data_IF_098419267658
#
_entry.id   IF_098419267658
#
_cell.length_a   1.000
_cell.length_b   1.000
_cell.length_c   1.000
_cell.angle_alpha   90.00
_cell.angle_beta   90.00
_cell.angle_gamma   90.00
#
_symmetry.space_group_name_H-M   'P 1'
#
loop_
_entity.id
_entity.type
_entity.pdbx_description
1 polymer ?
#
# COMPACT_ATOMS: atom_id res chain seq x y z
N UNK A 1 -0.26 6.77 -0.17
CA UNK A 1 0.17 8.15 0.51
C UNK A 1 -0.51 8.51 1.48
N UNK A 2 -1.80 7.86 1.30
CA UNK A 2 -2.96 8.44 2.53
C UNK A 2 -2.53 7.62 4.07
N UNK A 3 -2.37 6.45 3.58
CA UNK A 3 -1.09 5.67 4.87
C UNK A 3 0.00 6.61 5.50
N UNK A 4 1.07 6.72 4.20
CA UNK A 4 2.23 7.67 4.98
C UNK A 4 1.72 8.88 5.76
N UNK A 5 1.15 9.50 5.30
CA UNK A 5 0.62 10.77 6.13
C UNK A 5 0.16 10.36 7.52
N UNK A 6 -0.91 9.42 7.11
CA UNK A 6 -1.78 8.72 8.82
C UNK A 6 -0.89 8.28 9.78
N UNK A 7 0.27 7.56 9.43
CA UNK A 7 1.32 7.18 10.14
C UNK A 7 2.22 8.19 10.84
N UNK A 8 2.74 8.69 9.68
CA UNK A 8 3.73 10.00 10.03
C UNK A 8 3.13 10.91 11.10
N UNK A 9 2.36 11.19 10.78
CA UNK A 9 1.38 12.02 11.67
C UNK A 9 1.36 11.91 13.34
N UNK A 10 1.02 10.38 13.16
CA UNK A 10 0.10 9.87 14.02
C UNK A 10 1.33 9.62 15.88
N UNK A 11 1.09 10.52 16.75
CA UNK A 11 1.78 10.30 17.82
C UNK A 11 2.23 8.98 18.58
N UNK A 12 0.89 8.06 17.98
CA UNK A 12 1.06 6.56 18.85
C UNK A 12 1.58 5.63 17.71
N UNK A 13 2.09 5.85 16.73
CA UNK A 13 2.66 5.08 16.03
C UNK A 13 3.87 5.65 15.30
N UNK A 14 4.51 7.01 15.95
CA UNK A 14 5.95 7.38 15.45
C UNK A 14 6.38 8.08 16.80
N UNK A 15 8.11 7.47 17.34
CA UNK A 15 8.64 8.39 18.48
C UNK A 15 7.98 10.18 18.49
N UNK A 16 8.73 10.66 17.13
CA UNK A 16 8.68 11.88 16.71
C UNK A 16 7.36 12.36 15.69
N UNK A 17 6.43 12.69 15.84
CA UNK A 17 5.55 12.60 15.03
C UNK A 17 5.35 14.16 14.32
N UNK A 18 5.38 14.01 12.71
CA UNK A 18 5.72 15.31 11.89
C UNK A 18 4.36 15.81 12.37
N UNK A 19 4.67 17.02 11.61
CA UNK A 19 3.09 18.41 11.49
C UNK A 19 2.56 18.09 9.90
N UNK A 20 1.32 18.24 10.36
CA UNK A 20 0.85 18.12 8.93
C UNK A 20 1.79 19.05 7.50
N UNK A 21 2.09 20.02 8.33
CA UNK A 21 2.82 20.64 7.09
C UNK A 21 4.13 19.86 6.74
N UNK A 22 4.95 19.21 7.62
CA UNK A 22 6.00 18.38 7.42
C UNK A 22 5.43 17.30 6.32
N UNK A 23 5.24 16.78 6.75
CA UNK A 23 4.17 15.73 5.94
C UNK A 23 3.80 15.77 4.84
N UNK A 24 3.08 16.97 4.49
CA UNK A 24 2.91 17.55 3.03
C UNK A 24 4.16 17.55 2.10
N UNK A 25 5.48 18.68 2.97
CA UNK A 25 6.52 18.75 2.21
C UNK A 25 7.19 17.48 1.75
N UNK A 26 7.30 16.08 3.25
CA UNK A 26 8.16 15.12 2.57
C UNK A 26 7.19 14.50 1.63
N UNK A 27 5.98 14.71 1.41
CA UNK A 27 5.02 14.04 0.31
C UNK A 27 5.23 14.63 -1.03
N UNK A 28 5.08 15.98 -1.20
CA UNK A 28 5.66 16.42 -2.25
C UNK A 28 7.38 15.94 -3.04
N UNK A 29 8.18 16.28 -2.22
CA UNK A 29 9.36 15.60 -2.12
C UNK A 29 9.77 14.15 -2.88
N UNK A 30 9.13 12.99 -2.43
CA UNK A 30 8.66 12.01 -2.85
C UNK A 30 7.93 11.88 -4.20
N UNK A 31 6.77 12.51 -4.16
CA UNK A 31 6.47 12.66 -5.80
C UNK A 31 6.59 13.44 -6.81
N UNK A 32 8.10 14.18 -6.61
CA UNK A 32 8.67 14.66 -7.53
C UNK A 32 10.36 14.30 -8.32
N UNK A 33 10.38 12.86 -7.48
CA UNK A 33 11.38 11.97 -7.95
C UNK A 33 10.82 11.32 -9.19
N UNK A 34 11.59 10.97 -9.78
CA UNK A 34 11.47 10.35 -11.28
C UNK A 34 11.37 8.94 -11.13
N UNK A 35 11.98 8.35 -9.85
CA UNK A 35 12.45 7.26 -9.24
C UNK A 35 10.91 6.50 -8.48
N UNK A 36 9.97 7.72 -8.07
CA UNK A 36 9.14 7.36 -7.53
C UNK A 36 7.28 7.81 -8.40
N UNK A 37 6.91 6.63 -8.32
CA UNK A 37 5.57 6.67 -9.60
C UNK A 37 4.54 6.45 -8.31
N UNK A 38 3.30 7.63 -8.17
CA UNK A 38 2.07 7.12 -7.98
C UNK A 38 1.27 6.10 -8.59
N UNK A 39 0.51 5.35 -8.40
CA UNK A 39 0.11 4.65 -9.04
C UNK A 39 -1.58 4.63 -8.53
N UNK A 40 -2.55 4.49 -9.56
CA UNK A 40 -4.00 4.78 -8.87
C UNK A 40 -5.03 3.39 -9.31
N UNK A 41 -6.11 3.54 -8.47
CA UNK A 41 -6.83 2.22 -8.72
C UNK A 41 -7.32 2.88 -10.60
N UNK A 42 -7.54 1.37 -11.21
CA UNK A 42 -8.26 1.60 -12.87
C UNK A 42 -9.41 1.20 -12.47
N UNK A 43 -10.57 1.48 -13.64
CA UNK A 43 -11.62 1.14 -13.89
C UNK A 43 -11.71 -0.25 -13.42
N UNK A 44 -10.80 -1.07 -13.41
CA UNK A 44 -10.83 -2.36 -13.26
C UNK A 44 -10.55 -2.78 -11.86
N UNK A 45 -9.89 -1.94 -11.03
CA UNK A 45 -9.68 -2.21 -9.66
C UNK A 45 -10.91 -3.00 -8.75
N UNK A 46 -12.51 -2.41 -8.95
CA UNK A 46 -12.97 -2.62 -8.26
C UNK A 46 -13.67 -4.30 -8.58
N UNK A 47 -13.83 -4.97 -9.49
CA UNK A 47 -13.81 -6.29 -10.46
C UNK A 47 -12.93 -7.11 -9.83
N UNK A 48 -11.34 -6.57 -9.71
CA UNK A 48 -10.38 -7.40 -9.12
C UNK A 48 -10.52 -7.68 -8.09
N UNK A 49 -11.07 -6.86 -7.06
CA UNK A 49 -11.02 -6.87 -5.77
C UNK A 49 -12.28 -7.75 -5.36
N UNK A 50 -13.53 -7.67 -5.80
CA UNK A 50 -14.51 -8.76 -5.95
C UNK A 50 -13.97 -9.71 -6.01
N UNK A 51 -13.16 -10.24 -7.22
CA UNK A 51 -12.60 -11.64 -7.26
C UNK A 51 -11.33 -11.91 -6.68
N UNK A 52 -11.06 -11.21 -5.71
CA UNK A 52 -10.03 -11.85 -4.80
C UNK A 52 -10.33 -11.84 -3.53
N UNK A 53 -11.58 -11.20 -3.25
CA UNK A 53 -12.46 -11.58 -1.82
C UNK A 53 -13.06 -12.40 -1.72
N UNK A 54 -13.12 -13.48 -3.37
CA UNK A 54 -14.00 -14.93 -3.31
C UNK A 54 -12.52 -15.88 -2.73
N UNK A 55 -11.43 -15.56 -3.24
CA UNK A 55 -10.19 -16.22 -3.03
C UNK A 55 -9.68 -15.80 -1.39
N UNK A 56 -9.76 -14.85 -1.64
CA UNK A 56 -8.70 -14.30 -0.11
C UNK A 56 -10.21 -14.07 1.13
N UNK A 57 -11.21 -14.73 1.38
CA UNK A 57 -11.75 -13.33 2.18
C UNK A 57 -11.12 -12.72 3.76
N UNK A 58 -11.64 -11.47 3.83
CA UNK A 58 -11.11 -10.27 4.93
C UNK A 58 -12.22 -10.07 5.23
N UNK A 59 -11.54 -9.12 6.62
CA UNK A 59 -12.89 -8.71 7.60
C UNK A 59 -12.16 -7.06 7.66
N UNK A 60 -13.17 -6.52 8.06
CA UNK A 60 -12.73 -4.65 8.43
C UNK A 60 -11.88 -4.52 7.85
N UNK A 61 -10.60 -3.59 7.99
CA UNK A 61 -9.84 -2.88 7.47
C UNK A 61 -8.75 -3.81 6.69
N UNK A 62 -8.86 -4.88 7.13
CA UNK A 62 -7.84 -5.71 6.03
C UNK A 62 -8.30 -6.05 4.58
N UNK A 63 -9.58 -4.99 3.86
CA UNK A 63 -10.31 -4.86 2.70
C UNK A 63 -9.29 -3.87 2.34
N UNK A 64 -8.53 -2.99 2.91
CA UNK A 64 -7.86 -1.82 1.72
C UNK A 64 -6.49 -2.43 1.52
N UNK A 65 -6.15 -3.60 2.23
CA UNK A 65 -4.91 -4.32 1.78
C UNK A 65 -5.05 -5.08 0.83
N UNK A 66 -6.39 -5.80 0.45
CA UNK A 66 -6.53 -6.22 -0.87
C UNK A 66 -7.14 -5.48 -2.06
N UNK A 67 -7.70 -4.24 -1.15
CA UNK A 67 -7.39 -3.05 -2.88
C UNK A 67 -6.23 -2.58 -2.95
N UNK A 68 -5.43 -2.47 -2.40
CA UNK A 68 -4.06 -2.45 -2.57
C UNK A 68 -3.82 -3.26 -3.56
N UNK A 69 -3.68 -4.29 -3.09
CA UNK A 69 -3.40 -5.42 -4.02
C UNK A 69 -4.08 -5.23 -5.21
N UNK A 70 -5.32 -5.17 -5.36
CA UNK A 70 -5.80 -5.31 -6.87
C UNK A 70 -5.19 -4.49 -7.65
N UNK A 71 -5.39 -2.71 -6.79
CA UNK A 71 -4.55 -1.56 -7.31
C UNK A 71 -2.84 -1.94 -8.46
N UNK A 72 -2.55 -2.57 -7.39
CA UNK A 72 -1.28 -3.33 -7.58
C UNK A 72 -1.33 -3.77 -9.30
N UNK A 73 -2.21 -5.25 -8.97
CA UNK A 73 -2.08 -6.40 -10.01
C UNK A 73 -2.74 -5.30 -11.56
N UNK A 74 -3.93 -4.32 -11.45
CA UNK A 74 -4.62 -3.42 -12.56
C UNK A 74 -3.62 -2.60 -12.88
N UNK A 75 -2.31 -2.13 -12.27
CA UNK A 75 -1.41 -1.66 -12.72
C UNK A 75 0.06 -2.24 -13.37
N UNK A 76 -0.11 -3.57 -13.52
CA UNK A 76 1.07 -4.76 -13.50
C UNK A 76 2.01 -4.15 -12.66
N UNK A 77 1.67 -4.18 -11.75
CA UNK A 77 2.57 -4.31 -10.65
C UNK A 77 2.35 -5.61 -9.58
N UNK A 78 3.48 -6.38 -9.71
CA UNK A 78 3.74 -7.75 -9.06
C UNK A 78 4.54 -8.23 -7.75
N UNK A 79 5.19 -7.18 -7.59
CA UNK A 79 5.83 -6.99 -6.46
C UNK A 79 5.69 -6.10 -5.09
N UNK A 80 5.95 -6.23 -4.08
CA UNK A 80 5.23 -5.32 -2.81
C UNK A 80 6.58 -5.68 -2.00
N UNK A 81 7.13 -4.76 -1.21
CA UNK A 81 8.67 -4.55 -0.42
C UNK A 81 7.47 -3.98 0.93
N UNK A 82 7.63 -4.88 1.76
CA UNK A 82 6.19 -4.87 2.41
C UNK A 82 6.66 -5.68 4.33
N UNK A 83 6.50 -4.89 5.86
CA UNK A 83 6.50 -5.75 7.02
C UNK A 83 5.50 -6.86 7.06
N UNK A 84 3.88 -6.51 6.46
CA UNK A 84 2.87 -7.06 6.39
C UNK A 84 3.04 -8.19 5.98
N UNK A 85 4.39 -9.19 5.19
CA UNK A 85 4.50 -10.29 4.20
C UNK A 85 3.16 -11.31 4.09
N UNK A 86 2.87 -11.56 5.28
CA UNK A 86 2.03 -12.59 5.38
C UNK A 86 0.14 -12.58 4.70
N UNK A 87 -0.01 -11.32 4.77
CA UNK A 87 -1.09 -11.06 4.46
C UNK A 87 -1.52 -10.75 3.18
N UNK A 88 0.15 -10.26 2.26
CA UNK A 88 0.40 -10.16 0.85
C UNK A 88 0.31 -11.65 0.05
N UNK A 89 1.41 -12.68 0.88
CA UNK A 89 1.76 -13.75 0.37
C UNK A 89 0.72 -14.52 0.11
N UNK A 90 -0.70 -14.02 0.46
CA UNK A 90 -2.03 -14.95 0.11
C UNK A 90 -2.95 -14.71 -1.00
N UNK A 91 -2.46 -13.45 -1.74
CA UNK A 91 -3.27 -12.56 -3.03
C UNK A 91 -2.20 -13.35 -4.64
N UNK A 92 -2.77 -13.74 -5.03
CA UNK A 92 -2.54 -14.52 -5.93
C UNK A 92 -2.01 -13.83 -7.07
N UNK A 93 -0.73 -13.67 -7.58
CA UNK A 93 -0.10 -13.03 -8.83
C UNK A 93 0.97 -11.78 -7.95
N UNK A 94 1.07 -11.98 -6.28
CA UNK A 94 1.85 -10.55 -5.46
C UNK A 94 2.82 -12.05 -5.34
N UNK A 95 4.20 -11.73 -5.54
CA UNK A 95 5.51 -11.61 -5.03
C UNK A 95 6.11 -10.60 -3.79
N UNK A 96 6.07 -11.12 -2.43
CA UNK A 96 6.29 -9.99 -1.25
C UNK A 96 8.19 -10.54 -0.87
N UNK A 97 8.47 -8.85 -1.06
CA UNK A 97 9.87 -9.05 -0.84
C UNK A 97 9.80 -7.99 0.67
N UNK A 98 10.46 -8.82 2.26
CA UNK A 98 10.49 -8.41 3.59
C UNK A 98 11.63 -7.28 3.20
N UNK A 99 11.44 -6.10 3.48
CA UNK A 99 12.49 -5.38 3.69
C UNK A 99 13.50 -5.69 4.89
N UNK A 100 15.03 -5.82 4.72
CA UNK A 100 15.72 -6.33 6.31
C UNK A 100 15.47 -7.51 6.22
N UNK A 101 15.49 -8.41 5.79
CA UNK A 101 15.55 -10.06 5.50
C UNK A 101 16.82 -10.63 4.49
N UNK A 102 17.61 -10.56 4.70
CA UNK A 102 18.44 -11.52 3.55
C UNK A 102 17.93 -12.57 2.39
#
# INVERSE_FOLDING_TARGET
MLEFFAVVTNPRRVERPLSSVMARDLADLYLAQPAFRLIHPTEETSAWLLGLLKEVPVRGARVFDLFLAATMLTNGVTAIATFNGADFSRVPGISVFEPGHP
#
